data_IF_596007007426
#
_entry.id   IF_596007007426
#
_cell.length_a   1.000
_cell.length_b   1.000
_cell.length_c   1.000
_cell.angle_alpha   90.00
_cell.angle_beta   90.00
_cell.angle_gamma   90.00
#
_symmetry.space_group_name_H-M   'P 1'
#
loop_
_entity.id
_entity.type
_entity.pdbx_description
1 polymer ?
#
# COMPACT_ATOMS: atom_id res chain seq x y z
N UNK A 1 18.94 -9.01 -12.45
CA UNK A 1 18.68 -8.56 -11.38
C UNK A 1 19.61 -8.00 -10.62
N UNK A 2 20.08 -6.94 -10.43
CA UNK A 2 20.96 -6.59 -9.81
C UNK A 2 21.14 -6.59 -8.20
N UNK A 3 22.25 -7.34 -7.38
CA UNK A 3 22.00 -8.08 -6.75
C UNK A 3 22.30 -7.29 -5.47
N UNK A 4 21.80 -6.35 -4.50
CA UNK A 4 21.50 -5.68 -3.43
C UNK A 4 21.82 -5.92 -2.09
N UNK A 5 22.79 -7.35 -2.03
CA UNK A 5 23.73 -7.75 -0.88
C UNK A 5 24.65 -6.62 -0.86
N UNK A 6 25.24 -6.28 -2.31
CA UNK A 6 26.57 -5.83 -2.32
C UNK A 6 26.53 -3.97 -1.43
N UNK A 7 24.96 -3.69 -0.84
CA UNK A 7 24.77 -2.09 -1.01
C UNK A 7 24.18 -2.34 0.89
N UNK A 8 24.15 -3.45 1.74
CA UNK A 8 24.66 -3.69 2.62
C UNK A 8 25.38 -4.84 3.30
N UNK A 9 26.22 -4.56 4.03
CA UNK A 9 27.06 -5.49 5.14
C UNK A 9 26.10 -6.06 5.90
N UNK A 10 25.60 -7.20 5.84
CA UNK A 10 24.55 -8.05 7.17
C UNK A 10 25.33 -8.84 7.66
N UNK A 11 25.07 -8.70 9.04
CA UNK A 11 26.06 -10.22 10.01
C UNK A 11 24.86 -10.98 9.42
N UNK A 12 25.81 -12.11 8.68
CA UNK A 12 25.24 -13.36 8.39
C UNK A 12 25.32 -14.08 9.61
N UNK A 13 26.40 -13.93 10.68
CA UNK A 13 26.65 -14.96 12.23
C UNK A 13 25.14 -15.41 12.65
N UNK A 14 24.11 -13.96 12.90
CA UNK A 14 22.64 -14.38 13.31
C UNK A 14 22.09 -15.11 12.68
N UNK A 15 21.63 -16.36 12.98
CA UNK A 15 20.16 -17.52 12.46
C UNK A 15 19.44 -16.79 13.77
N UNK A 16 17.85 -16.39 12.43
CA UNK A 16 16.60 -16.13 12.97
C UNK A 16 15.57 -17.37 13.13
N UNK A 17 14.98 -17.70 14.04
CA UNK A 17 13.73 -18.83 13.88
C UNK A 17 12.67 -17.95 13.56
N UNK A 18 11.63 -18.63 13.35
CA UNK A 18 10.56 -18.07 13.06
C UNK A 18 9.79 -17.99 14.19
N UNK A 19 9.01 -16.61 14.74
CA UNK A 19 8.33 -16.32 15.88
C UNK A 19 6.75 -17.00 15.56
N UNK A 20 6.80 -17.92 16.28
CA UNK A 20 5.46 -18.93 16.61
C UNK A 20 4.61 -18.54 17.32
N UNK A 21 3.69 -17.48 16.30
CA UNK A 21 2.58 -16.58 16.68
C UNK A 21 1.37 -16.19 15.57
N UNK A 22 0.24 -16.10 15.97
CA UNK A 22 -0.68 -15.37 15.22
C UNK A 22 -0.66 -14.20 14.90
N UNK A 23 0.42 -13.30 15.76
CA UNK A 23 0.95 -12.06 14.52
C UNK A 23 1.27 -12.40 13.35
N UNK A 24 1.54 -13.27 12.84
CA UNK A 24 2.55 -13.92 11.43
C UNK A 24 1.13 -13.42 10.46
N UNK A 25 0.03 -12.38 10.64
CA UNK A 25 -1.04 -11.77 10.05
C UNK A 25 -0.72 -10.02 10.10
N UNK A 26 0.20 -10.01 10.51
CA UNK A 26 0.57 -8.20 10.82
C UNK A 26 1.20 -7.53 9.25
N UNK A 27 0.52 -7.07 8.68
CA UNK A 27 0.85 -6.22 7.44
C UNK A 27 1.62 -4.94 7.90
N UNK A 28 2.52 -4.33 7.29
CA UNK A 28 2.98 -2.75 7.72
C UNK A 28 2.72 -2.01 6.74
N UNK A 29 2.60 -0.92 7.04
CA UNK A 29 2.92 0.09 6.29
C UNK A 29 3.67 1.29 6.75
N UNK A 30 4.47 1.75 5.24
CA UNK A 30 5.03 3.01 5.15
C UNK A 30 4.60 4.42 4.65
N UNK A 31 4.02 5.13 5.67
CA UNK A 31 3.75 6.27 4.94
C UNK A 31 3.96 7.10 4.25
N UNK A 32 5.44 6.93 3.84
CA UNK A 32 6.54 7.96 3.04
C UNK A 32 7.53 7.40 3.21
N UNK A 33 8.14 7.02 2.16
CA UNK A 33 9.67 6.62 2.00
C UNK A 33 10.24 8.43 1.44
N UNK A 34 11.43 9.08 2.27
CA UNK A 34 11.33 10.21 1.98
C UNK A 34 12.63 9.81 0.86
N UNK A 35 12.11 11.37 -0.04
CA UNK A 35 12.91 11.52 -1.32
C UNK A 35 14.51 11.68 -0.84
N UNK A 36 14.49 12.11 0.58
CA UNK A 36 16.36 12.76 0.62
C UNK A 36 16.91 11.75 1.39
N UNK A 37 16.16 10.25 1.82
CA UNK A 37 17.25 9.52 2.45
C UNK A 37 18.08 8.78 1.81
N UNK A 38 19.36 8.53 2.61
CA UNK A 38 20.28 7.73 1.89
C UNK A 38 21.38 7.53 3.51
N UNK A 39 21.80 6.45 3.21
CA UNK A 39 23.27 5.98 4.10
C UNK A 39 24.36 6.56 4.32
N UNK A 40 24.29 7.19 5.83
CA UNK A 40 25.51 7.86 6.25
C UNK A 40 26.88 7.15 6.72
N UNK A 41 27.22 6.70 5.36
CA UNK A 41 28.60 5.47 5.25
C UNK A 41 28.64 4.60 6.58
N UNK A 42 28.57 3.70 5.66
CA UNK A 42 29.56 2.61 5.61
C UNK A 42 30.48 2.65 4.53
N UNK A 43 32.18 2.39 4.49
CA UNK A 43 32.80 2.49 3.73
C UNK A 43 32.52 1.34 2.42
N UNK A 44 31.28 0.52 2.92
CA UNK A 44 30.96 0.06 1.91
C UNK A 44 29.24 0.31 0.76
N UNK A 45 28.83 1.42 1.02
CA UNK A 45 28.17 2.06 0.67
C UNK A 45 28.06 3.72 0.07
N UNK A 46 29.31 3.74 -0.29
CA UNK A 46 29.99 4.98 -1.10
C UNK A 46 30.13 4.31 -2.84
N UNK A 47 29.22 5.49 -3.39
CA UNK A 47 29.67 4.51 -5.11
C UNK A 47 31.18 4.73 -5.86
N UNK A 48 31.06 4.19 -6.73
CA UNK A 48 32.57 4.88 -7.07
C UNK A 48 32.99 6.13 -7.18
N UNK A 49 32.36 7.62 -6.96
CA UNK A 49 32.30 8.68 -6.76
C UNK A 49 32.27 8.86 -5.56
N UNK A 50 32.55 7.99 -4.74
CA UNK A 50 32.36 8.43 -2.79
C UNK A 50 31.37 9.19 -2.35
N UNK A 51 30.19 9.15 -2.77
CA UNK A 51 28.48 9.37 -2.80
C UNK A 51 28.31 8.65 -2.03
N UNK A 52 27.85 9.13 -0.55
CA UNK A 52 26.42 8.67 -0.07
C UNK A 52 25.07 8.04 -1.01
N UNK A 53 25.31 6.70 -0.93
CA UNK A 53 23.75 6.06 -1.80
C UNK A 53 22.41 6.22 -1.29
N UNK A 54 21.70 7.11 -1.57
CA UNK A 54 20.09 7.29 -1.63
C UNK A 54 19.48 5.85 -1.39
N UNK A 55 18.53 6.21 -0.41
CA UNK A 55 17.82 4.74 -0.20
C UNK A 55 16.55 5.37 -1.18
N UNK A 56 16.51 4.02 -2.09
CA UNK A 56 15.22 3.77 -2.86
C UNK A 56 14.35 2.96 -2.74
N UNK A 57 12.68 2.81 -2.94
CA UNK A 57 11.83 2.08 -2.80
C UNK A 57 12.50 0.50 -2.79
N UNK A 58 12.77 0.34 -3.90
CA UNK A 58 13.44 -1.02 -4.10
C UNK A 58 14.08 -1.61 -3.33
N UNK A 59 15.04 -1.22 -2.13
CA UNK A 59 16.12 -1.55 -1.46
C UNK A 59 15.16 -1.80 -0.25
N UNK A 60 13.85 -1.48 -0.20
CA UNK A 60 12.78 -1.78 1.08
C UNK A 60 12.63 -2.94 1.77
N UNK A 61 12.75 -4.09 0.33
CA UNK A 61 12.55 -5.45 0.88
C UNK A 61 14.11 -5.69 1.35
N UNK A 62 15.07 -5.70 1.21
CA UNK A 62 16.07 -5.87 1.52
C UNK A 62 16.64 -5.12 2.85
N UNK A 63 16.69 -4.23 2.76
CA UNK A 63 16.39 -3.10 4.28
C UNK A 63 15.52 -3.75 5.47
N UNK A 64 14.36 -4.21 5.19
CA UNK A 64 13.30 -5.29 6.04
C UNK A 64 13.89 -6.37 6.62
N UNK A 65 14.28 -7.36 5.23
CA UNK A 65 14.89 -8.77 5.77
C UNK A 65 16.11 -8.74 6.18
N UNK A 66 17.29 -8.08 5.59
CA UNK A 66 18.55 -8.41 6.23
C UNK A 66 19.15 -7.32 7.13
N UNK A 67 18.90 -5.68 7.05
CA UNK A 67 19.42 -4.76 8.21
C UNK A 67 18.71 -4.88 9.38
N UNK A 68 17.18 -4.84 9.17
CA UNK A 68 16.01 -4.22 10.63
C UNK A 68 15.99 -6.05 11.14
N UNK A 69 16.24 -6.86 9.94
CA UNK A 69 16.06 -8.61 10.39
C UNK A 69 14.83 -8.86 11.11
N UNK A 70 13.63 -7.98 10.87
CA UNK A 70 12.47 -8.12 11.49
C UNK A 70 11.21 -9.41 10.98
N UNK A 71 11.76 -9.86 9.61
CA UNK A 71 11.07 -10.87 9.06
C UNK A 71 11.51 -11.24 7.65
N UNK A 72 10.49 -12.31 7.08
CA UNK A 72 10.73 -12.49 5.42
C UNK A 72 9.31 -11.58 4.78
N UNK A 73 9.73 -11.07 3.77
CA UNK A 73 8.94 -10.22 3.16
C UNK A 73 8.26 -11.13 2.24
N UNK A 74 6.64 -11.46 2.24
CA UNK A 74 6.67 -12.19 0.92
C UNK A 74 6.26 -11.21 -0.44
N UNK A 75 5.83 -9.99 0.00
CA UNK A 75 5.70 -8.63 -1.18
C UNK A 75 5.45 -7.75 -0.62
N UNK A 76 5.78 -6.59 -1.59
CA UNK A 76 5.59 -5.21 -1.19
C UNK A 76 4.74 -4.33 -2.33
N UNK A 77 3.95 -3.57 -2.11
CA UNK A 77 2.79 -2.94 -3.02
C UNK A 77 3.14 -1.55 -2.40
N UNK A 78 3.55 -1.20 -3.77
CA UNK A 78 4.35 0.49 -3.27
C UNK A 78 2.78 1.26 -4.05
N UNK A 79 2.71 2.61 -3.62
CA UNK A 79 1.52 3.37 -4.74
C UNK A 79 2.24 4.65 -4.09
N UNK A 80 1.60 5.19 -4.86
CA UNK A 80 2.13 7.01 -4.83
C UNK A 80 0.72 7.74 -4.76
N UNK A 81 0.78 8.97 -3.27
CA UNK A 81 0.31 9.54 -2.82
C UNK A 81 0.30 11.09 -2.83
N UNK A 82 -0.04 11.81 -2.94
CA UNK A 82 -0.37 13.20 -2.37
C UNK A 82 -0.07 13.54 -1.19
N UNK A 83 0.44 13.99 -0.46
CA UNK A 83 1.09 14.17 0.50
C UNK A 83 1.10 15.93 1.31
N UNK A 84 0.11 16.83 2.40
CA UNK A 84 0.19 18.33 2.10
C UNK A 84 2.23 18.49 2.63
N UNK A 85 2.99 18.01 3.29
CA UNK A 85 4.26 18.64 3.31
C UNK A 85 5.45 18.51 2.43
N UNK A 86 4.85 17.87 0.94
CA UNK A 86 5.59 17.64 -0.23
C UNK A 86 5.12 18.31 -1.46
N UNK A 87 5.61 19.07 -2.14
CA UNK A 87 5.64 19.49 -3.22
C UNK A 87 5.22 18.38 -4.85
N UNK A 88 5.75 17.35 -4.51
CA UNK A 88 6.14 15.82 -5.77
C UNK A 88 4.83 14.76 -4.49
N UNK A 89 4.00 13.98 -5.42
CA UNK A 89 3.61 12.59 -4.98
C UNK A 89 4.66 11.98 -4.48
N UNK A 90 4.20 11.43 -3.38
CA UNK A 90 5.29 10.83 -2.26
C UNK A 90 4.73 9.12 -2.34
N UNK A 91 6.12 8.24 -2.67
CA UNK A 91 6.11 6.94 -2.27
C UNK A 91 5.79 6.36 -1.25
N UNK A 92 4.53 5.46 -0.98
CA UNK A 92 4.14 4.84 0.42
C UNK A 92 4.22 3.32 -0.21
N UNK A 93 4.62 2.49 0.69
CA UNK A 93 4.53 1.35 0.76
C UNK A 93 3.49 0.38 1.46
N UNK A 94 2.68 -0.97 0.90
CA UNK A 94 2.23 -1.84 1.96
C UNK A 94 3.20 -3.11 2.34
N UNK A 95 3.69 -3.31 3.55
CA UNK A 95 4.22 -5.09 3.26
C UNK A 95 3.60 -6.05 4.10
N UNK A 96 3.81 -7.00 3.34
CA UNK A 96 3.34 -8.59 3.16
C UNK A 96 4.33 -9.19 4.08
N UNK A 97 4.22 -10.10 5.05
CA UNK A 97 5.13 -10.61 5.34
C UNK A 97 4.94 -12.33 5.37
N UNK A 98 5.66 -12.99 5.04
CA UNK A 98 5.54 -14.64 5.33
C UNK A 98 5.63 -15.06 6.65
N UNK A 99 6.63 -14.59 7.23
CA UNK A 99 6.46 -14.72 8.46
C UNK A 99 7.21 -13.37 9.60
N UNK A 100 7.26 -13.42 10.64
CA UNK A 100 8.09 -12.49 11.70
C UNK A 100 9.34 -13.36 12.10
N UNK A 101 10.71 -12.99 12.64
CA UNK A 101 11.44 -13.35 12.94
C UNK A 101 11.68 -13.26 14.84
N UNK A 102 11.72 -14.43 14.93
CA UNK A 102 12.00 -14.52 16.64
C UNK A 102 13.59 -14.05 16.83
N UNK A 103 13.54 -12.25 17.32
CA UNK A 103 14.51 -11.87 17.62
C UNK A 103 13.97 -10.98 18.80
N UNK A 104 15.16 -9.92 19.62
CA UNK A 104 14.62 -8.72 20.15
C UNK A 104 14.14 -7.78 19.55
N UNK A 105 14.69 -7.29 18.30
CA UNK A 105 14.82 -6.46 17.55
C UNK A 105 12.71 -5.96 16.86
N UNK A 106 12.83 -7.27 16.56
CA UNK A 106 11.26 -7.31 16.27
C UNK A 106 9.95 -7.67 17.03
N UNK A 107 10.26 -8.46 18.37
CA UNK A 107 9.71 -7.99 19.97
C UNK A 107 9.73 -6.59 20.13
N UNK A 108 10.32 -6.12 20.07
CA UNK A 108 10.50 -4.16 20.79
C UNK A 108 10.10 -3.81 19.41
N UNK A 109 10.29 -3.79 18.47
CA UNK A 109 9.20 -3.10 17.17
C UNK A 109 7.39 -3.61 17.21
N UNK A 110 7.39 -4.82 18.01
CA UNK A 110 5.77 -5.52 17.61
C UNK A 110 5.19 -4.06 19.00
N UNK A 111 5.77 -4.42 19.87
CA UNK A 111 5.80 -3.36 21.19
C UNK A 111 5.01 -1.97 20.86
N UNK A 112 6.29 -1.35 20.21
CA UNK A 112 6.31 -0.36 19.73
C UNK A 112 4.98 -0.12 18.77
N UNK A 113 4.63 -0.81 17.79
CA UNK A 113 3.71 -0.51 17.27
C UNK A 113 1.90 -0.93 18.07
N UNK A 114 2.55 -2.01 18.85
CA UNK A 114 0.93 -1.99 19.54
C UNK A 114 0.81 -0.73 20.47
N UNK A 115 1.64 -0.22 20.92
CA UNK A 115 1.44 0.46 22.19
C UNK A 115 1.36 1.89 22.11
N UNK A 116 2.08 2.50 20.49
CA UNK A 116 2.44 3.86 20.19
C UNK A 116 1.19 3.76 18.79
N UNK A 117 1.25 2.61 18.20
CA UNK A 117 0.51 2.59 16.83
C UNK A 117 1.94 2.66 15.71
N UNK A 118 2.89 3.17 16.26
CA UNK A 118 4.10 3.73 14.95
C UNK A 118 5.26 2.92 15.65
N UNK A 119 6.56 2.71 14.39
CA UNK A 119 7.76 2.28 15.06
C UNK A 119 8.86 3.02 14.00
N UNK A 120 10.07 3.53 14.27
CA UNK A 120 10.27 4.45 13.34
C UNK A 120 11.70 3.56 13.56
N UNK A 121 12.41 3.31 12.37
CA UNK A 121 13.85 3.25 12.33
C UNK A 121 14.68 3.88 11.43
N UNK A 122 15.72 4.01 12.61
CA UNK A 122 17.06 5.26 12.10
C UNK A 122 18.18 4.73 11.61
N UNK A 123 18.26 3.53 11.32
CA UNK A 123 19.62 2.67 10.90
C UNK A 123 19.50 1.27 10.96
N UNK A 124 20.57 1.02 10.80
CA UNK A 124 20.86 -0.89 11.12
C UNK A 124 22.39 -1.10 11.82
N UNK A 125 22.42 -2.11 12.53
CA UNK A 125 24.05 -2.91 13.07
C UNK A 125 24.38 -3.55 11.49
N UNK A 126 25.62 -3.35 11.90
CA UNK A 126 26.38 -4.33 10.73
C UNK A 126 27.78 -4.93 11.85
N UNK A 127 28.57 -5.75 11.55
CA UNK A 127 29.10 -6.41 11.81
C UNK A 127 30.45 -5.50 13.09
N UNK A 128 30.98 -4.35 12.13
CA UNK A 128 32.30 -3.34 12.34
C UNK A 128 31.55 -1.78 12.66
N UNK A 129 30.25 -1.75 12.33
CA UNK A 129 29.52 -0.42 12.61
C UNK A 129 28.03 -0.08 13.15
N UNK A 130 27.41 0.57 13.55
CA UNK A 130 25.90 1.24 13.37
C UNK A 130 25.97 2.07 12.09
N UNK A 131 25.14 2.04 10.56
CA UNK A 131 24.66 2.34 9.80
C UNK A 131 23.39 3.48 10.23
N UNK A 132 23.65 4.76 10.00
CA UNK A 132 22.38 5.47 9.96
C UNK A 132 21.79 5.59 8.94
N UNK A 133 20.50 6.05 9.18
CA UNK A 133 19.68 7.03 7.82
C UNK A 133 19.78 8.55 8.18
N UNK A 134 20.75 9.09 7.05
CA UNK A 134 21.07 10.27 6.55
C UNK A 134 19.62 11.00 5.57
N UNK A 135 19.51 12.14 5.82
CA UNK A 135 18.82 13.37 5.00
C UNK A 135 18.27 14.64 5.24
N UNK A 136 17.34 14.88 5.18
CA UNK A 136 17.26 16.98 5.08
C UNK A 136 16.49 17.57 6.37
N UNK A 137 16.48 16.50 7.17
CA UNK A 137 15.49 16.29 8.72
C UNK A 137 16.71 15.75 9.67
N UNK A 138 16.15 16.42 10.74
CA UNK A 138 17.44 16.45 11.99
C UNK A 138 17.51 15.28 12.78
N UNK A 139 16.54 14.55 12.27
CA UNK A 139 16.40 12.70 12.64
C UNK A 139 15.76 12.19 11.61
N UNK A 140 16.72 11.61 10.39
CA UNK A 140 15.87 10.80 8.90
C UNK A 140 15.32 9.52 9.79
N UNK A 141 14.74 8.99 9.64
CA UNK A 141 13.92 7.61 9.51
C UNK A 141 12.92 6.88 8.73
N UNK A 142 12.97 5.71 8.29
CA UNK A 142 11.54 5.21 7.75
C UNK A 142 10.85 4.87 8.91
N UNK A 143 9.75 5.38 8.93
CA UNK A 143 8.32 5.06 9.88
C UNK A 143 7.47 3.99 9.32
N UNK A 144 7.30 2.91 10.25
CA UNK A 144 6.36 1.50 10.13
C UNK A 144 5.20 1.93 10.86
N UNK A 145 4.25 1.76 10.73
CA UNK A 145 2.43 1.38 11.30
C UNK A 145 2.12 0.10 10.92
N UNK A 146 0.87 -0.36 11.44
CA UNK A 146 0.14 -1.43 11.57
C UNK A 146 -0.76 -0.99 9.89
N UNK A 147 -0.91 -1.69 9.09
CA UNK A 147 -1.91 -1.67 8.01
C UNK A 147 -3.25 -2.72 8.30
N UNK A 148 -3.94 -1.61 8.68
CA UNK A 148 -5.15 -2.32 9.39
C UNK A 148 -6.19 -2.90 8.02
N UNK A 149 -5.39 -2.54 7.32
CA UNK A 149 -6.70 -2.78 5.97
C UNK A 149 -5.44 -4.16 4.71
N UNK A 150 -4.81 -4.84 5.31
CA UNK A 150 -4.02 -5.52 4.37
C UNK A 150 -4.85 -6.01 2.68
N UNK A 151 -3.87 -5.85 1.68
CA UNK A 151 -4.55 -5.76 0.30
C UNK A 151 -4.71 -7.07 0.28
N UNK A 152 -5.96 -7.61 -0.21
CA UNK A 152 -6.49 -9.37 0.04
C UNK A 152 -4.96 -9.86 -1.35
N UNK A 153 -4.25 -10.57 -0.68
CA UNK A 153 -3.41 -11.84 -1.91
C UNK A 153 -4.42 -12.56 -2.26
N UNK A 154 -4.87 -12.68 -3.62
CA UNK A 154 -5.71 -13.61 -4.34
C UNK A 154 -5.04 -15.07 -3.96
N UNK A 155 -5.79 -16.09 -3.61
CA UNK A 155 -5.51 -16.94 -2.96
C UNK A 155 -4.85 -17.56 -4.25
N UNK A 156 -3.98 -17.98 -4.51
CA UNK A 156 -3.23 -18.61 -5.70
C UNK A 156 -4.22 -18.29 -6.49
N UNK A 157 -3.54 -17.28 -8.02
CA UNK A 157 -4.01 -17.46 -9.05
C UNK A 157 -3.12 -18.39 -9.75
N UNK A 158 -3.27 -19.89 -10.04
CA UNK A 158 -2.79 -20.76 -11.06
C UNK A 158 -3.35 -20.73 -12.08
N UNK A 159 -4.00 -19.12 -12.62
CA UNK A 159 -4.63 -18.86 -13.59
C UNK A 159 -3.69 -19.07 -14.72
N UNK A 160 -3.37 -19.97 -15.53
CA UNK A 160 -2.93 -19.50 -16.72
C UNK A 160 -3.65 -18.63 -17.66
N UNK A 161 -2.49 -17.72 -18.41
CA UNK A 161 -3.04 -16.53 -19.00
C UNK A 161 -3.84 -16.41 -19.98
N UNK A 162 -4.40 -17.51 -20.52
CA UNK A 162 -5.39 -17.88 -21.75
C UNK A 162 -6.91 -17.79 -20.77
N UNK A 163 -6.79 -18.38 -19.90
CA UNK A 163 -8.01 -18.28 -18.80
C UNK A 163 -8.48 -16.67 -18.21
N UNK A 164 -7.40 -15.95 -17.91
CA UNK A 164 -7.15 -14.79 -17.78
C UNK A 164 -8.16 -13.96 -19.04
N UNK A 165 -7.22 -13.82 -20.26
CA UNK A 165 -7.91 -13.36 -21.57
C UNK A 165 -9.79 -13.86 -21.83
N UNK A 166 -9.65 -15.19 -21.38
CA UNK A 166 -11.22 -15.75 -22.08
C UNK A 166 -11.96 -14.71 -20.82
N UNK A 167 -11.65 -14.97 -19.59
CA UNK A 167 -12.44 -14.22 -18.61
C UNK A 167 -12.71 -12.73 -18.66
N UNK A 168 -11.03 -11.88 -18.89
CA UNK A 168 -11.77 -10.30 -19.59
C UNK A 168 -12.65 -10.23 -20.55
N UNK A 169 -12.55 -11.23 -21.63
CA UNK A 169 -13.15 -10.88 -22.91
C UNK A 169 -14.48 -11.18 -22.30
N UNK A 170 -15.41 -11.50 -21.53
CA UNK A 170 -16.36 -12.51 -21.23
C UNK A 170 -16.78 -10.93 -20.28
N UNK A 171 -15.93 -10.71 -19.43
CA UNK A 171 -16.25 -9.04 -18.34
C UNK A 171 -16.40 -7.95 -19.69
N UNK A 172 -15.76 -7.72 -20.24
CA UNK A 172 -15.87 -6.98 -21.58
C UNK A 172 -17.01 -7.20 -22.46
N UNK A 173 -17.78 -8.33 -22.69
CA UNK A 173 -18.89 -8.27 -23.77
C UNK A 173 -20.11 -8.20 -22.78
N UNK A 174 -20.17 -8.51 -21.26
CA UNK A 174 -20.64 -8.07 -19.98
C UNK A 174 -20.85 -6.91 -20.05
N UNK A 175 -19.93 -6.01 -19.79
CA UNK A 175 -20.33 -4.75 -19.39
C UNK A 175 -20.64 -3.97 -20.71
N UNK A 176 -20.36 -4.38 -22.24
CA UNK A 176 -21.05 -3.56 -23.37
C UNK A 176 -22.56 -3.94 -23.01
N UNK A 177 -22.91 -4.87 -22.70
CA UNK A 177 -24.16 -5.64 -22.71
C UNK A 177 -25.02 -4.65 -21.73
N UNK A 178 -24.10 -4.65 -20.61
CA UNK A 178 -24.89 -3.60 -19.44
C UNK A 178 -24.95 -2.12 -20.06
N UNK A 179 -24.14 -1.57 -20.76
CA UNK A 179 -24.07 -0.21 -21.23
C UNK A 179 -24.99 0.18 -22.60
N UNK A 180 -25.25 -0.87 -23.12
CA UNK A 180 -26.67 -0.92 -23.85
C UNK A 180 -27.99 -0.52 -23.21
N UNK A 181 -28.04 -1.49 -22.50
CA UNK A 181 -29.12 -1.41 -21.60
C UNK A 181 -29.26 -0.51 -20.44
N UNK A 182 -28.23 0.33 -20.40
CA UNK A 182 -28.18 1.64 -19.50
C UNK A 182 -28.62 2.84 -20.75
N UNK A 183 -27.90 2.52 -21.53
CA UNK A 183 -28.22 3.74 -22.69
C UNK A 183 -29.81 3.65 -23.22
N UNK A 184 -30.39 2.29 -23.26
CA UNK A 184 -31.80 2.15 -23.42
C UNK A 184 -32.66 2.81 -22.51
N UNK A 185 -32.44 2.12 -21.73
CA UNK A 185 -33.34 2.72 -20.20
C UNK A 185 -33.13 4.27 -19.91
N UNK A 186 -31.70 4.46 -19.96
CA UNK A 186 -31.87 6.19 -20.30
C UNK A 186 -32.43 7.14 -21.51
N UNK A 187 -32.76 6.44 -22.36
CA UNK A 187 -33.25 7.16 -23.64
C UNK A 187 -35.02 6.65 -23.47
N UNK A 188 -34.92 5.57 -22.84
CA UNK A 188 -36.73 5.70 -22.46
C UNK A 188 -37.21 6.72 -21.37
N UNK A 189 -36.11 6.66 -20.28
CA UNK A 189 -36.57 7.83 -19.13
C UNK A 189 -36.69 9.41 -19.85
N UNK A 190 -35.69 9.43 -20.81
CA UNK A 190 -35.42 10.97 -21.12
C UNK A 190 -36.98 11.19 -22.32
N UNK A 191 -37.17 9.91 -23.26
CA UNK A 191 -38.54 9.76 -23.99
C UNK A 191 -39.51 10.11 -23.54
N UNK A 192 -39.65 9.43 -21.86
CA UNK A 192 -41.01 9.37 -20.94
C UNK A 192 -40.81 10.58 -20.39
N UNK A 193 -39.76 11.45 -19.94
CA UNK A 193 -39.94 12.65 -19.30
C UNK A 193 -40.21 13.75 -20.28
N UNK A 194 -40.14 13.46 -21.36
CA UNK A 194 -40.56 14.48 -22.59
C UNK A 194 -41.78 14.61 -22.63
N UNK A 195 -42.77 13.53 -22.59
CA UNK A 195 -44.00 13.52 -22.76
C UNK A 195 -44.76 13.47 -21.86
N UNK A 196 -44.52 13.55 -20.40
CA UNK A 196 -45.08 14.15 -19.39
C UNK A 196 -46.33 13.37 -19.20
N UNK A 197 -46.42 12.05 -19.11
CA UNK A 197 -47.29 11.26 -18.56
C UNK A 197 -47.91 11.34 -16.97
N UNK A 198 -48.99 11.47 -16.78
CA UNK A 198 -49.17 11.38 -15.53
C UNK A 198 -48.93 10.64 -15.00
N UNK A 199 -48.94 9.09 -15.06
CA UNK A 199 -48.85 8.02 -14.65
C UNK A 199 -48.05 7.86 -13.86
N UNK A 200 -46.90 8.26 -14.95
CA UNK A 200 -45.34 8.44 -14.54
C UNK A 200 -44.60 8.98 -13.17
N UNK A 201 -45.19 10.07 -13.01
CA UNK A 201 -44.88 10.65 -12.31
C UNK A 201 -45.39 10.16 -10.63
N UNK A 202 -46.45 9.70 -10.92
CA UNK A 202 -46.72 8.30 -9.68
C UNK A 202 -45.36 7.57 -9.44
N UNK A 203 -45.40 7.02 -10.16
CA UNK A 203 -44.34 5.44 -10.07
C UNK A 203 -43.10 5.67 -9.94
N UNK A 204 -42.40 7.13 -10.40
CA UNK A 204 -41.34 7.41 -10.43
C UNK A 204 -41.08 8.57 -8.71
N UNK A 205 -41.91 8.57 -8.35
CA UNK A 205 -42.25 8.98 -7.27
C UNK A 205 -42.17 7.82 -6.05
N UNK A 206 -43.35 7.30 -6.42
CA UNK A 206 -43.33 5.41 -5.75
C UNK A 206 -41.52 4.65 -5.86
N UNK A 207 -41.16 5.02 -6.74
CA UNK A 207 -39.71 4.33 -6.78
C UNK A 207 -38.83 5.44 -6.18
N UNK A 208 -38.71 6.70 -6.20
CA UNK A 208 -37.60 7.44 -4.96
C UNK A 208 -37.87 7.41 -3.82
N UNK A 209 -39.45 7.08 -3.24
CA UNK A 209 -39.74 6.42 -2.10
C UNK A 209 -39.13 5.34 -1.66
N UNK A 210 -39.22 4.54 -2.49
CA UNK A 210 -38.74 2.97 -2.34
C UNK A 210 -37.10 2.75 -1.99
N UNK A 211 -36.49 3.66 -3.27
CA UNK A 211 -34.79 3.92 -3.02
C UNK A 211 -34.37 4.75 -1.96
N UNK A 212 -35.20 5.40 -0.98
CA UNK A 212 -34.68 6.03 0.12
C UNK A 212 -34.17 7.69 -0.08
N UNK A 213 -34.45 8.46 -1.43
CA UNK A 213 -34.61 9.36 -2.19
C UNK A 213 -34.66 10.87 -1.50
N UNK A 214 -33.89 10.97 0.02
CA UNK A 214 -34.64 12.04 0.61
C UNK A 214 -33.80 13.35 0.06
N UNK A 215 -34.29 13.26 -0.86
CA UNK A 215 -33.83 15.14 -1.66
C UNK A 215 -35.33 16.42 -1.00
N UNK A 216 -34.21 16.69 0.10
CA UNK A 216 -35.35 17.50 0.74
C UNK A 216 -35.12 18.56 -0.22
N UNK A 217 -36.51 19.73 -0.23
CA UNK A 217 -37.16 20.70 -0.26
C UNK A 217 -36.64 21.55 0.44
N UNK A 218 -35.33 22.56 0.38
CA UNK A 218 -35.44 23.55 0.45
C UNK A 218 -35.01 24.77 -1.02
N UNK A 219 -36.01 25.37 -1.07
CA UNK A 219 -36.34 26.77 -1.46
C UNK A 219 -37.37 27.40 -1.34
N UNK A 220 -37.40 27.91 -0.22
CA UNK A 220 -37.95 29.34 -0.13
C UNK A 220 -39.10 29.56 0.37
N UNK A 221 -39.75 30.26 1.41
CA UNK A 221 -40.53 31.52 2.10
C UNK A 221 -40.05 31.85 3.19
N UNK A 222 -39.89 32.83 3.55
CA UNK A 222 -40.42 34.34 3.75
C UNK A 222 -38.57 35.05 3.44
#
# INVERSE_FOLDING_TARGET
MTDSSILFPVNTSLSCSVLNNDESLVSLYVPVIPPSLYFTSSETVKDSDNKSRRFQPKFLKYYIENCMRIGKVRRIDFATREVPQYTTPQVCAFIHFDCFYDNDATKSMLVSLDREGKYRSYGFETDDAYVKLGGQHSNPHLLFKINHKPIDSPKEYERNIEQVMAENKLLIEKLQEKEETIRQVQGFLQYWKDNDDPNINIVLSGLRQLMGDSSSNQEQSV
#
